data_IF_762828168909
#
_entry.id   IF_762828168909
#
_cell.length_a   1.000
_cell.length_b   1.000
_cell.length_c   1.000
_cell.angle_alpha   90.00
_cell.angle_beta   90.00
_cell.angle_gamma   90.00
#
_symmetry.space_group_name_H-M   'P 1'
#
loop_
_entity.id
_entity.type
_entity.pdbx_description
1 polymer ?
#
# COMPACT_ATOMS: atom_id res chain seq x y z
N UNK A 1 6.59 -16.45 7.52
CA UNK A 1 6.46 -15.27 8.28
C UNK A 1 4.99 -14.88 8.00
N UNK A 2 4.08 -14.80 6.50
CA UNK A 2 3.20 -14.06 5.95
C UNK A 2 2.20 -15.68 6.46
N UNK A 3 2.50 -16.75 6.26
CA UNK A 3 1.75 -17.59 6.75
C UNK A 3 0.85 -17.99 7.57
N UNK A 4 0.60 -17.29 8.80
CA UNK A 4 0.17 -17.60 10.37
C UNK A 4 0.84 -18.78 11.26
N UNK A 5 2.54 -18.66 10.58
CA UNK A 5 3.19 -19.67 11.32
C UNK A 5 4.23 -18.95 12.54
N UNK A 6 4.17 -19.65 13.90
CA UNK A 6 4.88 -18.90 14.59
C UNK A 6 6.49 -18.31 13.95
N UNK A 7 6.49 -17.02 14.48
CA UNK A 7 7.76 -16.48 13.61
C UNK A 7 8.83 -16.30 14.61
N UNK A 8 10.28 -16.02 14.04
CA UNK A 8 11.20 -15.81 15.19
C UNK A 8 11.49 -14.83 15.12
N UNK A 9 10.81 -13.85 14.91
CA UNK A 9 10.56 -12.07 14.64
C UNK A 9 9.36 -11.35 14.53
N UNK A 10 8.94 -10.57 14.64
CA UNK A 10 7.42 -9.48 14.38
C UNK A 10 8.30 -8.55 13.16
N UNK A 11 7.68 -8.82 11.67
CA UNK A 11 8.04 -8.03 11.22
C UNK A 11 8.02 -6.62 11.10
N UNK A 12 9.06 -5.74 10.49
CA UNK A 12 9.01 -4.67 10.36
C UNK A 12 9.06 -3.50 9.39
N UNK A 13 8.48 -2.94 8.49
CA UNK A 13 8.46 -2.25 6.94
C UNK A 13 7.95 -0.91 7.35
N UNK A 14 8.70 0.09 6.82
CA UNK A 14 8.20 1.23 6.71
C UNK A 14 8.50 2.53 5.30
N UNK A 15 7.40 2.87 4.74
CA UNK A 15 7.95 3.35 3.25
C UNK A 15 7.78 5.04 3.60
N UNK A 16 9.08 6.10 2.76
CA UNK A 16 9.15 6.80 2.14
C UNK A 16 8.69 7.45 0.79
N UNK A 17 8.36 8.21 0.60
CA UNK A 17 8.59 9.16 -0.53
C UNK A 17 10.11 9.45 -1.14
N UNK A 18 9.92 9.23 -2.73
CA UNK A 18 11.57 9.58 -2.71
C UNK A 18 11.30 10.91 -3.14
N UNK A 19 12.92 11.57 -3.53
CA UNK A 19 13.07 13.00 -3.40
C UNK A 19 12.69 13.02 -4.96
N UNK A 20 12.61 14.14 -5.89
CA UNK A 20 12.37 14.39 -7.01
C UNK A 20 13.11 14.35 -8.01
N UNK A 21 14.85 13.80 -7.77
CA UNK A 21 15.77 13.40 -8.57
C UNK A 21 15.89 12.39 -8.44
N UNK A 22 15.55 11.67 -7.83
CA UNK A 22 15.18 10.15 -7.63
C UNK A 22 14.43 9.22 -7.98
N UNK A 23 13.01 9.92 -8.52
CA UNK A 23 11.81 9.37 -8.94
C UNK A 23 11.97 8.38 -10.45
N UNK A 24 13.72 8.28 -11.39
CA UNK A 24 13.37 7.47 -12.79
C UNK A 24 14.74 6.90 -12.68
N UNK A 25 14.75 5.85 -13.63
CA UNK A 25 15.87 5.23 -13.89
C UNK A 25 16.74 4.81 -12.84
N UNK A 26 18.01 5.07 -13.61
CA UNK A 26 19.19 4.21 -12.54
C UNK A 26 19.35 4.68 -11.24
N UNK A 27 18.58 6.42 -10.64
CA UNK A 27 18.64 7.14 -9.70
C UNK A 27 17.45 6.69 -8.80
N UNK A 28 16.37 5.82 -9.28
CA UNK A 28 14.89 5.09 -8.45
C UNK A 28 15.47 4.44 -7.90
N UNK A 29 16.08 3.62 -8.88
CA UNK A 29 17.01 1.89 -7.92
C UNK A 29 17.72 2.07 -6.84
N UNK A 30 18.40 2.66 -7.10
CA UNK A 30 19.89 3.36 -5.95
C UNK A 30 18.95 3.90 -4.56
N UNK A 31 18.53 4.89 -4.78
CA UNK A 31 17.29 5.09 -4.06
C UNK A 31 16.21 3.85 -3.24
N UNK A 32 16.05 2.72 -3.45
CA UNK A 32 15.47 1.83 -3.16
C UNK A 32 16.31 1.35 -2.06
N UNK A 33 17.45 0.62 -3.00
CA UNK A 33 18.45 -0.06 -2.59
C UNK A 33 19.69 0.43 -1.14
N UNK A 34 19.61 2.08 -1.40
CA UNK A 34 19.88 3.26 -0.18
C UNK A 34 18.78 2.70 1.09
N UNK A 35 17.84 3.07 1.06
CA UNK A 35 16.12 2.97 1.55
C UNK A 35 16.99 2.08 2.56
N UNK A 36 16.27 0.33 1.61
CA UNK A 36 16.69 -0.75 2.30
C UNK A 36 18.03 -0.77 3.00
N UNK A 37 18.97 -0.95 2.63
CA UNK A 37 20.41 -0.50 3.39
C UNK A 37 20.80 0.33 4.96
N UNK A 38 19.65 1.25 4.83
CA UNK A 38 19.67 2.53 5.70
C UNK A 38 19.00 1.76 6.93
N UNK A 39 17.38 1.33 6.51
CA UNK A 39 16.36 0.93 7.20
C UNK A 39 16.25 -0.32 7.98
N UNK A 40 16.96 -1.38 7.18
CA UNK A 40 17.03 -2.98 7.59
C UNK A 40 15.07 -3.37 7.57
N UNK A 41 14.59 -3.18 6.91
CA UNK A 41 13.62 -3.88 6.10
C UNK A 41 13.00 -5.49 6.30
N UNK A 42 12.24 -5.69 7.05
CA UNK A 42 11.78 -7.36 6.96
C UNK A 42 11.17 -7.27 5.35
N UNK A 43 10.65 -6.57 4.59
CA UNK A 43 10.54 -6.47 3.10
C UNK A 43 10.42 -5.36 2.41
N UNK A 44 11.02 -5.03 1.94
CA UNK A 44 10.90 -3.82 0.67
C UNK A 44 9.64 -3.67 0.23
N UNK A 45 8.95 -2.00 0.29
CA UNK A 45 7.65 -1.71 -0.73
C UNK A 45 8.66 -0.63 -1.71
N UNK A 46 8.48 -1.66 -3.03
CA UNK A 46 8.88 -0.54 -4.22
C UNK A 46 8.02 0.69 -4.78
N UNK A 47 8.02 2.04 -4.31
CA UNK A 47 7.41 3.16 -4.49
C UNK A 47 7.17 3.25 -5.90
N UNK A 48 5.77 3.78 -6.26
CA UNK A 48 5.12 4.03 -7.00
C UNK A 48 6.01 5.63 -7.74
N UNK A 49 6.49 6.32 -6.74
CA UNK A 49 6.79 7.68 -7.13
C UNK A 49 7.38 7.86 -8.80
N UNK A 50 6.95 8.72 -9.75
CA UNK A 50 7.36 8.95 -10.80
C UNK A 50 7.46 8.52 -11.66
N UNK A 51 6.27 7.45 -11.83
CA UNK A 51 5.51 6.71 -12.41
C UNK A 51 4.48 7.26 -13.31
N UNK A 52 4.83 7.28 -14.44
CA UNK A 52 3.82 8.36 -15.15
C UNK A 52 2.35 7.36 -15.40
N UNK A 53 1.71 8.10 -15.06
CA UNK A 53 0.36 7.43 -14.62
C UNK A 53 -0.70 7.49 -16.32
N UNK A 54 -1.59 6.91 -16.62
CA UNK A 54 -2.70 6.86 -17.78
C UNK A 54 -3.39 8.55 -17.80
N UNK A 55 -3.76 8.84 -16.61
CA UNK A 55 -3.98 10.19 -17.10
C UNK A 55 -2.91 11.76 -17.71
N UNK A 56 -1.79 11.32 -17.43
CA UNK A 56 -0.11 12.04 -17.73
C UNK A 56 -0.26 11.72 -18.92
N UNK A 57 -0.67 10.52 -19.77
CA UNK A 57 -0.87 10.45 -21.09
C UNK A 57 -1.74 10.60 -22.04
N UNK A 58 -2.88 11.52 -20.98
CA UNK A 58 -3.85 12.27 -22.17
C UNK A 58 -5.38 11.59 -21.38
N UNK A 59 -5.21 11.32 -20.54
CA UNK A 59 -7.05 10.79 -20.24
C UNK A 59 -7.46 11.67 -19.36
N UNK A 60 -8.15 12.65 -19.96
CA UNK A 60 -8.33 13.93 -18.76
C UNK A 60 -9.58 14.19 -19.35
N UNK A 61 -10.35 14.01 -20.23
CA UNK A 61 -11.75 14.24 -20.49
C UNK A 61 -12.56 12.98 -20.44
N UNK A 62 -14.02 12.99 -20.57
CA UNK A 62 -14.92 11.69 -20.36
C UNK A 62 -14.33 10.78 -21.97
N UNK A 63 -14.59 11.71 -23.01
CA UNK A 63 -14.11 11.53 -24.51
C UNK A 63 -13.16 10.09 -24.38
N UNK A 64 -11.69 10.92 -23.62
CA UNK A 64 -10.67 9.97 -23.80
C UNK A 64 -10.78 8.73 -22.64
N UNK A 65 -11.95 8.95 -21.79
CA UNK A 65 -11.85 7.87 -21.43
C UNK A 65 -12.82 7.06 -21.76
N UNK A 66 -13.74 7.19 -22.45
CA UNK A 66 -14.78 6.39 -23.58
C UNK A 66 -14.00 5.56 -24.29
N UNK A 67 -12.69 6.13 -25.40
CA UNK A 67 -11.88 5.65 -25.91
C UNK A 67 -10.92 4.67 -25.13
N UNK A 68 -10.87 4.41 -24.06
CA UNK A 68 -9.84 4.13 -23.54
C UNK A 68 -10.19 2.53 -23.55
N UNK A 69 -9.04 1.72 -24.17
CA UNK A 69 -9.34 0.57 -24.14
C UNK A 69 -7.74 -0.26 -23.23
N UNK A 70 -7.67 -1.51 -22.85
CA UNK A 70 -6.59 -2.27 -22.24
C UNK A 70 -5.52 -2.80 -23.24
N UNK A 71 -4.40 -2.22 -23.35
CA UNK A 71 -3.62 -2.17 -24.01
C UNK A 71 -1.84 -3.46 -23.62
N UNK A 72 -2.38 -3.28 -22.52
CA UNK A 72 -2.19 -4.50 -21.39
C UNK A 72 0.05 -4.24 -21.60
N UNK A 73 0.76 -5.19 -22.04
CA UNK A 73 2.18 -5.08 -21.91
C UNK A 73 2.81 -4.11 -23.05
N UNK A 74 1.93 -2.85 -24.20
CA UNK A 74 2.43 -2.13 -24.78
C UNK A 74 2.15 -1.24 -24.12
N UNK A 75 1.22 -0.37 -22.89
CA UNK A 75 0.93 0.34 -22.00
C UNK A 75 2.38 0.70 -21.40
N UNK A 76 2.80 2.43 -21.71
CA UNK A 76 4.73 2.89 -21.59
C UNK A 76 4.36 2.77 -19.50
N UNK A 77 3.37 2.70 -19.41
CA UNK A 77 3.69 2.48 -17.74
C UNK A 77 3.60 1.72 -17.19
N UNK A 78 3.02 0.29 -17.52
CA UNK A 78 2.92 -1.18 -17.50
C UNK A 78 4.35 -1.25 -17.34
N UNK A 79 4.95 -0.92 -18.73
CA UNK A 79 6.84 -1.48 -19.25
C UNK A 79 7.62 -0.42 -18.23
N UNK A 80 7.12 0.72 -17.48
CA UNK A 80 8.16 1.20 -16.74
C UNK A 80 8.40 0.68 -15.24
N UNK A 81 7.01 0.47 -14.85
CA UNK A 81 6.68 -0.44 -13.65
C UNK A 81 7.43 -1.65 -13.18
N UNK A 82 7.06 -2.80 -14.61
CA UNK A 82 8.17 -3.58 -14.80
C UNK A 82 9.35 -3.63 -15.11
N UNK A 83 9.68 -2.89 -15.88
CA UNK A 83 11.49 -1.97 -15.85
C UNK A 83 12.00 -2.18 -13.76
N UNK A 84 11.48 -0.84 -13.43
CA UNK A 84 11.72 -0.69 -12.07
C UNK A 84 11.73 -1.97 -11.05
N UNK A 85 10.73 -2.86 -10.91
CA UNK A 85 10.71 -4.10 -10.21
C UNK A 85 11.45 -4.92 -10.65
N UNK A 86 12.03 -5.54 -12.01
CA UNK A 86 13.10 -6.33 -12.01
C UNK A 86 14.72 -5.41 -11.77
N UNK A 87 14.99 -4.56 -12.09
CA UNK A 87 16.07 -4.00 -11.52
C UNK A 87 16.26 -3.71 -10.19
N UNK A 88 15.22 -3.34 -9.45
CA UNK A 88 15.53 -3.26 -7.92
C UNK A 88 15.63 -4.73 -7.15
N UNK A 89 14.95 -5.61 -7.81
CA UNK A 89 14.76 -7.17 -7.59
C UNK A 89 16.25 -7.83 -7.74
N UNK A 90 16.69 -7.63 -9.41
CA UNK A 90 17.99 -8.21 -9.47
C UNK A 90 19.02 -7.18 -8.76
N UNK A 91 19.00 -6.02 -8.36
CA UNK A 91 20.19 -5.23 -7.34
C UNK A 91 20.01 -5.33 -5.70
N UNK A 92 19.02 -6.26 -5.57
CA UNK A 92 18.50 -6.62 -4.29
C UNK A 92 19.15 -8.11 -3.93
N UNK A 93 19.49 -8.72 -5.57
CA UNK A 93 19.55 -10.43 -5.68
C UNK A 93 19.17 -11.62 -3.72
N UNK A 94 18.01 -11.37 -4.01
CA UNK A 94 17.22 -12.50 -2.93
C UNK A 94 17.53 -11.67 -1.46
N UNK A 95 17.96 -10.92 -0.94
CA UNK A 95 18.24 -10.18 -0.14
C UNK A 95 16.99 -10.29 0.90
N UNK A 96 16.14 -9.75 0.20
CA UNK A 96 14.51 -9.39 0.89
C UNK A 96 13.42 -9.14 -0.18
N UNK A 97 12.50 -9.84 0.22
CA UNK A 97 11.38 -9.93 -0.50
C UNK A 97 11.21 -8.45 -0.46
N UNK A 98 10.12 -8.45 -1.84
CA UNK A 98 9.45 -6.34 -2.01
C UNK A 98 8.14 -6.81 -2.32
N UNK A 99 7.60 -5.95 -2.24
CA UNK A 99 6.04 -5.88 -2.92
C UNK A 99 6.05 -4.07 -3.81
N UNK A 100 5.29 -4.24 -4.36
CA UNK A 100 5.19 -3.33 -5.97
C UNK A 100 4.26 -2.73 -5.18
N UNK A 101 4.23 -1.04 -5.13
CA UNK A 101 2.93 -0.62 -5.35
C UNK A 101 2.19 -0.55 -6.02
N UNK A 102 0.85 -0.24 -6.40
CA UNK A 102 -0.18 -0.17 -7.04
C UNK A 102 -1.41 0.67 -6.65
N UNK A 103 -1.56 1.60 -7.50
CA UNK A 103 -2.49 2.85 -7.10
C UNK A 103 -4.24 1.05 -7.61
N UNK A 104 -5.40 1.51 -7.05
CA UNK A 104 -6.55 0.90 -7.72
C UNK A 104 -6.65 2.07 -8.63
N UNK A 105 -8.06 1.28 -9.85
CA UNK A 105 -7.95 1.89 -11.13
C UNK A 105 -8.61 3.42 -10.52
N UNK A 106 -9.51 3.72 -10.02
CA UNK A 106 -10.29 4.66 -9.43
C UNK A 106 -9.33 5.48 -8.67
N UNK A 107 -8.06 5.34 -7.61
CA UNK A 107 -6.94 6.10 -7.39
C UNK A 107 -6.13 6.90 -8.12
N UNK A 108 -6.15 5.76 -9.66
CA UNK A 108 -5.08 6.58 -10.48
C UNK A 108 -6.00 7.37 -11.53
N UNK A 109 -7.51 7.42 -11.34
CA UNK A 109 -7.98 8.48 -12.28
C UNK A 109 -8.31 9.55 -11.53
N UNK A 110 -7.97 10.12 -9.48
CA UNK A 110 -8.34 10.65 -8.96
C UNK A 110 -7.67 12.21 -9.40
N UNK A 111 -5.96 11.61 -9.84
CA UNK A 111 -5.63 12.54 -10.59
C UNK A 111 -5.95 13.08 -11.57
N UNK A 112 -6.86 13.19 -12.34
CA UNK A 112 -8.08 14.07 -12.74
C UNK A 112 -8.02 15.35 -12.05
N UNK A 113 -8.74 15.15 -10.50
CA UNK A 113 -9.43 16.11 -9.64
C UNK A 113 -10.60 15.59 -9.35
N UNK A 114 -11.21 15.08 -8.07
CA UNK A 114 -12.42 14.49 -7.61
C UNK A 114 -13.56 15.57 -8.52
N UNK A 115 -13.81 16.56 -8.25
CA UNK A 115 -14.91 17.35 -9.11
C UNK A 115 -14.72 17.03 -10.53
N UNK A 116 -14.03 16.66 -10.96
CA UNK A 116 -14.06 16.34 -12.65
C UNK A 116 -14.71 14.93 -12.78
N UNK A 117 -13.84 14.07 -12.03
CA UNK A 117 -13.69 12.81 -12.10
C UNK A 117 -15.63 12.13 -11.70
N UNK A 118 -16.25 12.77 -10.92
CA UNK A 118 -17.25 13.19 -10.38
C UNK A 118 -18.16 13.74 -11.41
N UNK A 119 -17.94 14.41 -11.66
CA UNK A 119 -18.40 15.22 -12.64
C UNK A 119 -18.75 14.41 -14.44
N UNK A 120 -17.75 13.44 -14.50
CA UNK A 120 -17.68 12.47 -15.52
C UNK A 120 -18.82 10.99 -15.75
N UNK A 121 -18.39 10.60 -13.87
CA UNK A 121 -19.35 9.56 -13.56
C UNK A 121 -20.93 10.01 -13.44
N UNK A 122 -21.31 11.70 -13.23
CA UNK A 122 -22.71 11.84 -13.05
C UNK A 122 -23.17 12.03 -14.74
N UNK A 123 -22.26 12.01 -16.16
CA UNK A 123 -22.50 12.46 -16.81
C UNK A 123 -23.01 11.41 -17.68
N UNK A 124 -21.55 10.49 -17.38
CA UNK A 124 -22.24 9.04 -18.24
C UNK A 124 -21.79 7.66 -17.38
N UNK A 125 -22.59 7.39 -16.20
CA UNK A 125 -22.02 6.20 -15.60
C UNK A 125 -21.45 5.17 -16.46
N UNK A 126 -22.02 4.99 -17.07
CA UNK A 126 -21.99 3.16 -17.72
C UNK A 126 -20.32 3.52 -18.35
N UNK A 127 -19.83 4.65 -18.87
CA UNK A 127 -18.78 5.11 -19.49
C UNK A 127 -17.59 5.05 -18.81
N UNK A 128 -17.70 5.81 -17.32
CA UNK A 128 -17.12 5.38 -16.24
C UNK A 128 -16.53 4.36 -16.29
N UNK A 129 -17.91 3.10 -15.96
CA UNK A 129 -17.72 2.06 -15.47
C UNK A 129 -16.65 1.86 -16.29
N UNK A 130 -17.16 1.06 -17.68
CA UNK A 130 -16.06 0.68 -18.28
C UNK A 130 -14.91 1.26 -18.78
N UNK A 131 -14.60 2.51 -18.45
CA UNK A 131 -12.98 3.06 -18.51
C UNK A 131 -12.39 2.40 -16.84
N UNK A 132 -12.84 2.36 -15.99
CA UNK A 132 -12.33 1.63 -15.07
C UNK A 132 -12.24 0.01 -14.91
N UNK A 133 -12.96 0.01 -15.64
CA UNK A 133 -13.03 -1.90 -15.80
C UNK A 133 -11.60 -2.29 -16.40
N UNK A 134 -11.55 -1.50 -18.12
CA UNK A 134 -10.25 -1.79 -18.93
C UNK A 134 -9.06 -1.37 -17.97
N UNK A 135 -9.07 -0.33 -17.50
CA UNK A 135 -7.98 0.18 -16.74
C UNK A 135 -7.67 -1.00 -15.29
N UNK A 136 -8.46 -1.68 -15.12
CA UNK A 136 -8.70 -2.76 -13.89
C UNK A 136 -7.96 -4.35 -15.12
N UNK A 137 -8.55 -3.96 -16.24
CA UNK A 137 -7.15 -5.28 -16.77
C UNK A 137 -6.07 -4.83 -16.94
N UNK A 138 -5.72 -3.84 -17.41
CA UNK A 138 -5.06 -3.34 -17.61
C UNK A 138 -3.66 -3.47 -16.26
N UNK A 139 -4.04 -3.17 -14.95
CA UNK A 139 -4.07 -3.11 -13.65
C UNK A 139 -3.35 -5.00 -13.68
N UNK A 140 -4.84 -5.37 -13.99
CA UNK A 140 -4.54 -6.94 -13.51
C UNK A 140 -3.36 -7.55 -13.85
N UNK A 141 -3.16 -7.53 -15.14
CA UNK A 141 -1.97 -7.84 -16.32
C UNK A 141 -0.53 -7.23 -15.18
N UNK A 142 -0.50 -6.10 -15.23
CA UNK A 142 0.45 -5.62 -14.67
C UNK A 142 0.64 -6.21 -12.84
N UNK A 143 -0.47 -6.52 -12.44
CA UNK A 143 -0.12 -7.27 -10.71
C UNK A 143 0.20 -9.23 -11.24
N UNK A 144 -0.14 -9.82 -12.19
CA UNK A 144 0.42 -10.95 -12.54
C UNK A 144 1.64 -10.85 -12.92
N UNK A 145 2.46 -9.91 -13.88
CA UNK A 145 3.49 -9.76 -14.16
C UNK A 145 4.60 -9.09 -13.23
N UNK A 146 4.49 -8.17 -12.25
CA UNK A 146 5.17 -7.53 -11.71
C UNK A 146 5.34 -9.20 -10.56
N UNK A 147 4.79 -10.19 -9.55
CA UNK A 147 4.73 -10.84 -9.17
C UNK A 147 5.62 -12.06 -9.56
N UNK A 148 5.10 -12.67 -11.39
CA UNK A 148 5.74 -14.10 -11.76
C UNK A 148 6.84 -13.99 -12.26
N UNK A 149 7.11 -12.48 -13.06
CA UNK A 149 8.32 -11.83 -13.99
C UNK A 149 9.21 -11.16 -12.91
N UNK A 150 8.51 -9.96 -12.25
CA UNK A 150 9.67 -9.48 -12.01
C UNK A 150 10.03 -9.30 -10.47
N UNK A 151 9.49 -10.51 -9.82
CA UNK A 151 9.98 -11.32 -8.61
C UNK A 151 9.92 -10.88 -8.10
N UNK A 152 8.34 -9.83 -7.70
CA UNK A 152 7.87 -9.24 -6.36
C UNK A 152 7.24 -10.33 -5.33
N UNK A 153 7.13 -10.88 -4.25
CA UNK A 153 6.14 -11.41 -3.34
C UNK A 153 4.64 -11.53 -3.52
N UNK A 154 4.20 -9.84 -3.42
CA UNK A 154 3.06 -9.41 -3.77
C UNK A 154 2.39 -8.50 -4.28
N UNK A 155 1.84 -7.66 -4.09
CA UNK A 155 1.25 -6.15 -4.85
C UNK A 155 1.10 -5.83 -2.89
N UNK A 156 1.15 -4.26 -3.24
CA UNK A 156 0.69 -3.47 -2.44
C UNK A 156 -0.18 -2.22 -3.40
N UNK A 157 -1.48 -3.02 -2.81
CA UNK A 157 -2.85 -2.34 -3.26
C UNK A 157 -3.27 -1.20 -2.67
N UNK A 158 -2.99 -0.02 -3.22
CA UNK A 158 -3.43 1.48 -2.54
C UNK A 158 -4.63 1.62 -3.15
N UNK A 159 -5.71 1.55 -2.49
CA UNK A 159 -7.14 1.83 -2.29
C UNK A 159 -7.78 3.30 -2.12
N UNK A 160 -8.15 3.96 -2.90
CA UNK A 160 -8.96 5.07 -2.19
C UNK A 160 -10.75 5.30 -3.18
N UNK A 161 -11.66 6.08 -2.05
CA UNK A 161 -12.86 5.99 -3.21
C UNK A 161 -14.26 5.68 -2.23
N UNK A 162 -13.42 5.20 -1.14
CA UNK A 162 -14.69 4.79 -0.01
C UNK A 162 -14.74 5.50 1.49
N UNK A 163 -14.32 6.82 0.83
CA UNK A 163 -14.42 8.01 2.10
C UNK A 163 -15.86 8.19 2.26
N UNK A 164 -15.87 8.32 3.23
CA UNK A 164 -17.29 8.47 4.17
C UNK A 164 -18.07 10.01 3.37
N UNK A 165 -19.47 9.80 2.85
CA UNK A 165 -19.87 10.86 1.66
C UNK A 165 -19.64 11.16 -0.08
N UNK A 166 -18.39 10.44 -0.27
CA UNK A 166 -17.82 10.07 -1.80
C UNK A 166 -19.39 9.38 -2.71
N UNK A 167 -19.58 7.94 -2.33
CA UNK A 167 -20.53 6.99 -2.71
C UNK A 167 -21.31 6.72 -2.09
N UNK A 168 -22.45 5.94 -1.99
CA UNK A 168 -23.22 5.12 -1.42
C UNK A 168 -22.27 3.47 -1.39
N UNK A 169 -23.11 2.93 -0.58
CA UNK A 169 -22.26 1.47 -0.74
C UNK A 169 -22.78 0.70 -2.28
N UNK A 170 -24.15 1.13 -2.58
CA UNK A 170 -24.96 0.62 -3.88
C UNK A 170 -23.58 1.24 -5.17
N UNK A 171 -23.60 2.51 -4.68
CA UNK A 171 -22.79 3.29 -6.26
C UNK A 171 -21.82 2.82 -5.91
N UNK A 172 -20.91 2.57 -4.82
CA UNK A 172 -19.25 1.87 -4.98
C UNK A 172 -19.30 0.71 -5.17
N UNK A 173 -20.32 -0.40 -5.00
CA UNK A 173 -20.46 -1.65 -5.54
C UNK A 173 -20.73 -1.80 -7.01
N UNK A 174 -21.51 -0.22 -7.60
CA UNK A 174 -21.21 -0.62 -9.08
C UNK A 174 -20.64 0.23 -9.67
N UNK A 175 -19.51 0.72 -9.23
CA UNK A 175 -19.36 1.87 -10.06
C UNK A 175 -17.28 1.55 -9.99
N UNK A 176 -16.96 1.09 -8.71
CA UNK A 176 -15.58 0.90 -8.06
C UNK A 176 -15.14 -0.37 -8.02
N UNK A 177 -15.88 -0.90 -7.22
CA UNK A 177 -15.05 -2.12 -6.27
C UNK A 177 -15.54 -3.33 -7.85
N UNK A 178 -15.89 -3.41 -8.98
CA UNK A 178 -15.56 -4.42 -9.87
C UNK A 178 -14.27 -4.06 -10.48
N UNK A 179 -13.82 -2.91 -10.69
CA UNK A 179 -12.70 -2.59 -11.44
C UNK A 179 -11.25 -3.08 -9.99
N UNK A 180 -11.59 -2.78 -8.55
CA UNK A 180 -10.44 -3.19 -8.03
C UNK A 180 -10.74 -4.79 -7.79
N UNK A 181 -11.56 -5.70 -7.55
CA UNK A 181 -11.66 -7.20 -7.51
C UNK A 181 -11.18 -7.90 -8.58
N UNK A 182 -11.08 -6.77 -9.80
CA UNK A 182 -10.46 -7.24 -10.93
C UNK A 182 -8.91 -7.65 -10.93
N UNK A 183 -8.42 -6.79 -10.44
CA UNK A 183 -6.72 -6.66 -9.98
C UNK A 183 -6.92 -7.26 -8.83
N UNK A 184 -7.16 -7.53 -7.75
CA UNK A 184 -6.88 -8.41 -6.62
C UNK A 184 -6.90 -9.80 -7.12
N UNK A 185 -8.28 -10.11 -7.98
CA UNK A 185 -8.15 -11.59 -8.65
C UNK A 185 -7.08 -11.76 -9.16
N UNK A 186 -6.60 -11.44 -9.66
CA UNK A 186 -5.15 -11.73 -10.29
C UNK A 186 -3.85 -11.77 -9.78
N UNK A 187 -4.16 -10.78 -8.45
CA UNK A 187 -3.22 -10.70 -7.61
C UNK A 187 -3.13 -11.80 -7.38
N UNK A 188 -4.08 -12.30 -6.90
CA UNK A 188 -4.38 -13.25 -5.50
C UNK A 188 -4.11 -14.43 -5.76
N UNK A 189 -4.27 -14.88 -7.73
CA UNK A 189 -3.47 -16.16 -8.20
C UNK A 189 -2.55 -16.15 -8.27
N UNK A 190 -2.09 -15.05 -8.35
CA UNK A 190 -0.03 -15.42 -8.90
C UNK A 190 0.40 -15.28 -7.17
N UNK A 191 0.13 -14.56 -6.42
CA UNK A 191 0.52 -14.67 -4.39
C UNK A 191 -0.90 -14.63 -3.68
N UNK A 192 -0.23 -15.45 -3.05
CA UNK A 192 -1.59 -15.15 -1.40
C UNK A 192 -1.12 -14.15 -0.62
N UNK A 193 0.43 -13.76 -0.84
CA UNK A 193 0.86 -12.37 0.13
C UNK A 193 0.69 -11.10 -0.87
N UNK A 194 -1.18 -10.80 -0.79
CA UNK A 194 -1.15 -9.27 -0.88
C UNK A 194 -1.16 -8.71 0.12
N UNK A 195 -0.84 -7.03 0.17
CA UNK A 195 -1.55 -6.12 1.05
C UNK A 195 -2.17 -5.20 0.34
N UNK A 196 -3.30 -5.59 1.29
CA UNK A 196 -4.55 -4.02 1.05
C UNK A 196 -4.59 -2.85 1.88
N UNK A 197 -4.17 -1.80 1.33
CA UNK A 197 -3.77 -0.57 1.76
C UNK A 197 -5.50 0.29 1.39
N UNK A 198 -5.75 0.65 2.70
CA UNK A 198 -6.95 1.46 2.88
C UNK A 198 -6.54 2.69 3.12
N UNK A 199 -6.49 3.75 2.57
CA UNK A 199 -5.85 5.03 2.25
C UNK A 199 -6.66 6.18 3.19
N UNK A 200 -6.14 6.44 4.20
CA UNK A 200 -6.84 7.49 5.01
C UNK A 200 -6.78 9.11 4.16
N UNK A 201 -6.95 9.33 3.14
CA UNK A 201 -6.80 10.54 1.97
C UNK A 201 -7.70 11.71 2.53
N UNK A 202 -7.04 12.87 2.50
CA UNK A 202 -7.51 13.99 2.95
C UNK A 202 -8.06 13.86 4.57
N UNK A 203 -7.65 12.63 5.17
CA UNK A 203 -7.73 12.16 6.95
C UNK A 203 -9.41 12.53 6.92
N UNK A 204 -10.13 11.21 5.95
CA UNK A 204 -11.90 11.62 5.61
C UNK A 204 -12.05 9.94 5.98
N UNK A 205 -12.47 10.16 7.22
CA UNK A 205 -12.78 7.99 7.05
C UNK A 205 -13.84 7.55 6.28
N UNK A 206 -12.72 6.25 5.64
CA UNK A 206 -13.28 5.43 4.62
C UNK A 206 -14.63 4.62 5.31
N UNK A 207 -15.45 4.32 4.69
CA UNK A 207 -16.84 2.91 5.14
C UNK A 207 -16.12 1.77 4.70
N UNK A 208 -15.07 1.01 5.69
CA UNK A 208 -14.06 0.43 5.69
C UNK A 208 -14.90 -1.09 5.66
N UNK A 209 -15.98 -1.20 5.74
CA UNK A 209 -17.14 -2.28 5.35
C UNK A 209 -17.36 -2.63 3.93
N UNK A 210 -17.01 -1.47 2.81
CA UNK A 210 -17.24 -1.25 1.71
C UNK A 210 -15.57 -2.90 1.15
N UNK A 211 -14.48 -2.38 1.88
CA UNK A 211 -13.27 -3.22 1.56
C UNK A 211 -13.29 -4.56 2.48
N UNK A 212 -14.13 -4.47 3.79
CA UNK A 212 -13.69 -5.54 4.47
C UNK A 212 -13.38 -7.07 4.19
N UNK A 213 -14.12 -7.35 3.48
CA UNK A 213 -14.20 -8.98 2.77
C UNK A 213 -13.30 -8.89 1.36
N UNK A 214 -12.56 -8.16 1.13
CA UNK A 214 -11.60 -8.24 -0.49
C UNK A 214 -10.53 -9.31 -0.20
N UNK A 215 -10.09 -9.82 -0.86
CA UNK A 215 -9.31 -10.90 -0.37
C UNK A 215 -7.68 -10.40 -0.80
N UNK A 216 -7.22 -11.02 0.17
CA UNK A 216 -6.16 -10.19 0.34
C UNK A 216 -5.32 -11.18 1.94
N UNK A 217 -4.05 -11.41 1.98
CA UNK A 217 -3.11 -11.83 3.21
C UNK A 217 -3.16 -10.60 4.30
N UNK A 218 -2.98 -9.74 4.11
CA UNK A 218 -2.36 -8.58 5.20
C UNK A 218 -3.14 -7.25 4.45
N UNK A 219 -4.05 -6.74 5.73
CA UNK A 219 -4.48 -5.19 5.25
C UNK A 219 -3.54 -3.97 6.51
N UNK A 220 -3.39 -2.92 5.47
CA UNK A 220 -2.87 -1.75 6.50
C UNK A 220 -3.81 -0.67 5.97
N UNK A 221 -4.28 -0.02 7.00
CA UNK A 221 -5.21 1.47 7.01
C UNK A 221 -5.05 2.29 7.95
N UNK A 222 -5.26 3.63 7.72
CA UNK A 222 -5.14 4.49 8.74
C UNK A 222 -5.59 4.74 9.86
N UNK A 223 -5.01 3.89 11.21
CA UNK A 223 -5.30 3.56 12.30
C UNK A 223 -5.88 5.04 12.85
N UNK A 224 -5.08 6.18 12.88
CA UNK A 224 -5.66 7.61 13.47
C UNK A 224 -6.19 8.03 12.99
N UNK A 225 -7.09 8.31 11.59
CA UNK A 225 -8.13 8.57 10.82
C UNK A 225 -9.37 7.95 11.21
N UNK A 226 -9.00 6.37 10.73
CA UNK A 226 -10.03 5.67 11.21
C UNK A 226 -10.84 5.38 12.36
N UNK A 227 -9.93 5.77 13.74
CA UNK A 227 -9.95 5.38 15.05
C UNK A 227 -10.15 3.86 14.94
N UNK A 228 -9.77 2.90 14.61
CA UNK A 228 -9.46 1.51 14.63
C UNK A 228 -8.04 1.05 15.14
N UNK A 229 -7.67 1.00 16.41
CA UNK A 229 -6.82 0.42 17.33
C UNK A 229 -6.34 -1.32 16.18
N UNK A 230 -5.29 -1.55 15.87
CA UNK A 230 -4.63 -2.50 15.50
C UNK A 230 -5.38 -3.93 15.75
N UNK A 231 -5.55 -4.09 17.06
CA UNK A 231 -5.78 -5.43 17.99
C UNK A 231 -7.53 -5.33 16.86
N UNK A 232 -7.95 -4.11 17.61
CA UNK A 232 -9.64 -3.97 16.89
C UNK A 232 -9.51 -3.94 15.61
N UNK A 233 -9.25 -3.63 14.52
CA UNK A 233 -8.77 -3.68 13.28
C UNK A 233 -8.91 -5.22 12.72
N UNK A 234 -7.68 -5.93 13.38
CA UNK A 234 -7.71 -7.08 13.09
C UNK A 234 -8.61 -8.58 13.30
N UNK A 235 -9.47 -8.12 14.28
CA UNK A 235 -10.62 -8.65 14.29
C UNK A 235 -11.68 -8.31 13.57
N UNK A 236 -11.86 -6.83 12.77
CA UNK A 236 -12.83 -6.33 12.07
C UNK A 236 -12.80 -6.89 10.79
N UNK A 237 -11.31 -7.30 10.72
CA UNK A 237 -10.96 -7.53 8.94
C UNK A 237 -10.88 -9.51 9.14
N UNK A 238 -11.41 -10.42 9.88
CA UNK A 238 -11.72 -11.78 9.83
C UNK A 238 -10.11 -12.37 10.31
N UNK A 239 -9.35 -11.63 11.21
CA UNK A 239 -7.93 -12.04 11.57
C UNK A 239 -6.63 -12.10 10.34
N UNK A 240 -6.93 -11.42 9.44
CA UNK A 240 -5.94 -11.10 8.93
C UNK A 240 -4.71 -10.35 9.61
N UNK A 241 -3.65 -10.74 8.43
CA UNK A 241 -2.23 -9.95 8.73
C UNK A 241 -2.49 -8.63 9.33
N UNK A 242 -2.61 -8.08 9.82
CA UNK A 242 -2.55 -6.60 10.03
C UNK A 242 -1.03 -5.81 9.80
N UNK A 243 -1.31 -4.67 9.39
CA UNK A 243 0.47 -3.56 9.17
C UNK A 243 0.42 -2.83 9.87
N UNK A 244 1.02 -1.63 10.53
CA UNK A 244 0.23 -0.32 11.21
C UNK A 244 0.93 -0.25 12.58
N UNK A 245 0.56 1.15 13.19
CA UNK A 245 1.13 0.88 14.87
C UNK A 245 1.30 2.40 14.71
N UNK A 246 1.96 3.16 13.72
CA UNK A 246 2.63 4.61 13.65
C UNK A 246 1.45 5.56 12.84
N UNK A 247 1.20 6.73 13.28
CA UNK A 247 0.67 8.08 12.45
C UNK A 247 2.21 9.04 11.72
N UNK A 248 2.15 8.51 10.51
CA UNK A 248 2.67 8.64 9.42
C UNK A 248 2.62 10.26 8.92
N UNK A 249 1.90 11.59 10.07
CA UNK A 249 1.28 12.55 9.24
C UNK A 249 2.76 13.45 10.37
N UNK A 250 3.15 14.67 9.69
CA UNK A 250 3.34 15.52 10.20
C UNK A 250 3.02 15.94 11.50
N UNK A 251 4.52 16.27 12.44
CA UNK A 251 3.95 16.98 14.04
C UNK A 251 3.68 15.85 15.31
N UNK A 252 3.66 14.25 13.94
CA UNK A 252 3.00 13.12 14.97
C UNK A 252 4.45 12.47 15.06
N UNK A 253 4.53 11.43 16.47
CA UNK A 253 5.31 10.89 17.35
C UNK A 253 6.61 10.37 16.52
N UNK A 254 7.06 9.70 15.31
CA UNK A 254 7.65 9.73 14.48
C UNK A 254 8.37 10.77 13.51
N UNK A 255 7.55 11.48 13.43
CA UNK A 255 8.44 12.75 13.02
C UNK A 255 8.88 13.99 13.89
N UNK A 256 8.39 13.96 15.35
CA UNK A 256 8.71 14.77 16.51
C UNK A 256 9.45 14.40 17.24
N UNK A 257 9.30 13.25 17.84
CA UNK A 257 9.63 12.41 18.96
C UNK A 257 10.69 12.19 19.22
N UNK A 258 11.34 12.66 20.52
CA UNK A 258 12.38 11.36 21.37
C UNK A 258 12.78 10.21 20.66
N UNK A 259 13.78 9.78 20.68
CA UNK A 259 14.32 8.13 20.71
C UNK A 259 13.58 7.51 21.68
N UNK A 260 13.26 7.89 23.06
CA UNK A 260 13.07 7.32 23.94
C UNK A 260 11.35 7.24 23.58
N UNK A 261 10.75 8.29 23.76
CA UNK A 261 9.11 8.12 22.91
C UNK A 261 8.96 7.72 21.98
N UNK A 262 9.33 7.08 20.81
CA UNK A 262 9.45 6.60 20.44
C UNK A 262 9.66 4.78 20.25
N UNK A 263 10.68 4.66 21.68
CA UNK A 263 10.74 3.25 22.04
C UNK A 263 9.56 2.89 23.07
N UNK A 264 9.57 3.65 23.75
CA UNK A 264 7.93 3.65 24.65
C UNK A 264 7.04 3.41 24.06
N UNK A 265 6.12 3.72 22.99
CA UNK A 265 5.93 3.94 22.03
C UNK A 265 5.54 2.78 21.12
N UNK A 266 6.88 1.88 20.93
CA UNK A 266 6.92 0.68 20.23
C UNK A 266 6.64 -0.19 21.02
N UNK A 267 6.75 -0.39 22.67
CA UNK A 267 6.24 -1.30 23.06
C UNK A 267 4.77 -1.43 23.60
N UNK A 268 4.47 0.13 24.07
CA UNK A 268 3.12 0.19 24.30
C UNK A 268 2.41 -0.52 23.26
N UNK A 269 2.68 -0.58 21.78
CA UNK A 269 1.87 -1.08 20.34
C UNK A 269 2.26 -2.65 20.31
N UNK A 270 3.28 -3.20 20.99
CA UNK A 270 3.32 -4.58 21.04
C UNK A 270 2.67 -5.62 22.36
N UNK A 271 2.85 -4.32 23.72
CA UNK A 271 2.38 -5.04 24.53
C UNK A 271 0.59 -4.92 24.35
N UNK A 272 -0.17 -3.48 23.90
CA UNK A 272 -1.28 -3.67 23.79
C UNK A 272 -1.63 -4.61 22.75
N UNK A 273 -0.87 -5.27 21.17
CA UNK A 273 -1.71 -6.34 20.57
C UNK A 273 -1.71 -8.00 21.30
N UNK A 274 -0.28 -8.11 22.35
CA UNK A 274 -0.32 -8.92 22.60
C UNK A 274 -1.25 -9.25 23.63
N UNK A 275 -1.64 -8.31 24.69
CA UNK A 275 -2.69 -8.53 25.42
C UNK A 275 -3.86 -8.70 24.98
N UNK A 276 -4.17 -8.37 23.75
CA UNK A 276 -5.32 -8.84 23.09
C UNK A 276 -5.61 -9.83 22.67
N UNK A 277 -4.83 -10.80 22.52
CA UNK A 277 -4.50 -12.10 21.25
C UNK A 277 -3.30 -13.14 21.92
N UNK A 278 -2.72 -12.82 23.15
CA UNK A 278 -1.89 -13.52 23.75
C UNK A 278 -0.54 -14.26 23.00
N UNK A 279 -0.57 -13.41 21.75
CA UNK A 279 0.15 -13.44 20.79
C UNK A 279 0.70 -12.46 19.96
N UNK A 280 1.64 -11.99 19.13
CA UNK A 280 1.63 -11.10 18.55
C UNK A 280 2.10 -11.35 16.58
N UNK A 281 1.46 -12.81 16.61
CA UNK A 281 0.87 -13.86 15.11
C UNK A 281 -0.38 -12.61 14.80
N UNK A 282 0.27 -12.62 13.09
CA UNK A 282 -0.10 -11.48 12.44
C UNK A 282 -0.27 -10.25 12.44
N UNK A 283 0.67 -9.77 13.39
CA UNK A 283 0.94 -8.69 13.74
C UNK A 283 2.30 -8.02 12.21
N UNK A 284 2.27 -6.86 11.71
CA UNK A 284 3.66 -6.29 11.15
C UNK A 284 3.46 -4.52 11.46
N UNK A 285 4.99 -4.55 12.12
CA UNK A 285 4.83 -3.08 12.67
C UNK A 285 5.09 -2.27 11.13
N UNK A 286 4.47 -0.86 11.51
CA UNK A 286 4.86 -0.14 10.40
C UNK A 286 3.63 1.40 10.76
N UNK A 287 3.79 2.20 9.74
CA UNK A 287 2.67 2.98 9.51
C UNK A 287 1.11 2.77 8.95
N UNK A 288 0.28 4.15 9.15
CA UNK A 288 -0.55 4.34 8.61
C UNK A 288 -0.48 3.99 6.77
N UNK A 289 0.23 5.17 6.78
CA UNK A 289 0.54 5.46 4.86
C UNK A 289 2.21 5.46 5.15
N UNK A 290 2.48 5.92 4.02
CA UNK A 290 4.24 6.16 3.52
C UNK A 290 4.58 7.80 3.92
N UNK A 291 6.00 7.98 4.25
CA UNK A 291 6.33 9.59 5.08
C UNK A 291 6.90 10.00 3.53
N UNK A 292 7.27 11.38 3.72
CA UNK A 292 7.67 12.20 3.01
C UNK A 292 8.21 12.57 3.08
N UNK A 293 9.19 12.81 1.38
CA UNK A 293 10.75 13.42 1.54
C UNK A 293 11.64 13.83 1.97
N UNK A 294 11.30 14.27 3.38
CA UNK A 294 11.96 15.50 4.18
C UNK A 294 12.10 14.22 5.48
N UNK A 295 11.35 13.36 5.93
CA UNK A 295 11.58 11.97 7.04
C UNK A 295 12.94 11.92 7.19
N UNK A 296 13.18 11.70 8.91
CA UNK A 296 14.60 10.95 8.59
C UNK A 296 14.63 9.63 8.71
N UNK A 297 15.12 8.75 8.09
CA UNK A 297 14.95 7.11 7.90
C UNK A 297 15.42 6.68 9.25
N UNK A 298 16.70 7.22 9.81
CA UNK A 298 17.14 6.40 11.22
C UNK A 298 15.77 6.83 12.08
N UNK A 299 15.36 7.49 11.84
CA UNK A 299 13.81 7.25 13.38
C UNK A 299 13.34 6.02 13.11
N UNK A 300 12.85 5.04 11.70
CA UNK A 300 12.82 3.55 11.91
C UNK A 300 13.61 2.84 12.00
N UNK A 301 14.58 3.01 12.52
CA UNK A 301 15.87 2.26 13.02
C UNK A 301 15.34 1.98 14.49
N UNK A 302 14.73 3.32 14.92
CA UNK A 302 14.96 3.52 16.57
C UNK A 302 13.61 2.87 16.46
N UNK A 303 12.68 2.41 15.76
CA UNK A 303 11.90 1.54 16.17
C UNK A 303 11.81 0.37 15.99
N UNK A 304 12.29 -0.31 15.67
CA UNK A 304 13.75 -1.91 14.71
C UNK A 304 14.18 -1.94 15.71
N UNK A 305 15.14 -1.26 16.38
CA UNK A 305 15.95 -1.22 17.79
C UNK A 305 14.92 -1.46 18.65
N UNK A 306 14.20 -0.62 19.15
CA UNK A 306 13.35 -1.59 20.16
C UNK A 306 11.70 -2.26 19.99
N UNK A 307 11.69 -2.48 18.96
CA UNK A 307 11.05 -4.13 18.70
C UNK A 307 12.25 -5.09 18.91
N UNK A 308 13.39 -5.64 18.12
CA UNK A 308 14.15 -6.06 18.54
C UNK A 308 14.80 -6.08 20.12
N UNK A 309 14.93 -5.30 20.83
CA UNK A 309 15.04 -5.46 22.42
C UNK A 309 13.81 -5.92 22.90
N UNK A 310 13.16 -5.52 23.03
CA UNK A 310 11.76 -5.93 23.21
C UNK A 310 11.04 -7.69 23.49
N UNK A 311 12.02 -8.46 21.51
CA UNK A 311 11.83 -9.80 21.49
C UNK A 311 12.82 -10.12 22.47
N UNK A 312 13.58 -9.68 22.61
CA UNK A 312 15.31 -10.36 23.35
C UNK A 312 14.70 -10.62 24.88
N UNK A 313 14.51 -9.34 25.89
CA UNK A 313 13.50 -9.49 26.95
C UNK A 313 12.63 -10.44 27.16
N UNK A 314 12.25 -10.82 26.37
CA UNK A 314 11.14 -12.29 26.36
C UNK A 314 11.43 -13.38 25.83
N UNK A 315 12.57 -13.83 25.70
CA UNK A 315 13.38 -14.89 25.40
C UNK A 315 13.98 -15.52 26.24
N UNK A 316 14.69 -14.42 27.42
CA UNK A 316 15.22 -14.49 28.70
C UNK A 316 14.02 -15.01 29.94
#
# INVERSE_FOLDING_TARGET
MLEGQPHEHIPVSFFQHLKPEELHGEACVKAHIRFYKQTDPDFLKIMHDGLTAPVDLGLTSLEELKAYRPIKGRNPYIREYLERALRINESLADETDTYSNIFSPFTLLRRIGDDRLLGFLREDPQAMKDALLFMGEDLAYLSEKLIQEAGCLGIFLAMQGAETGLFTPEEFADYIAPSEQLVLSAAQESSSYNILHFCGWNQIKNQLELWRDYPGNTVNWAVYVEQLPLAEGRKYFGMRNCMGGFDNRRGKLLYSGTKEEIRRETKNILETYKNAFGSTDGLILGADCSFLTDFETERFCWVTEALRQWERERKE
#
